data_IF_814382129875
#
_entry.id   IF_814382129875
#
_cell.length_a   1.000
_cell.length_b   1.000
_cell.length_c   1.000
_cell.angle_alpha   90.00
_cell.angle_beta   90.00
_cell.angle_gamma   90.00
#
_symmetry.space_group_name_H-M   'P 1'
#
loop_
_entity.id
_entity.type
_entity.pdbx_description
1 polymer ?
#
# COMPACT_ATOMS: atom_id res chain seq x y z
N UNK A 1 -4.91 19.18 12.32
CA UNK A 1 -5.84 18.61 11.44
C UNK A 1 -6.04 17.15 12.12
N UNK A 2 -7.23 16.41 12.38
CA UNK A 2 -6.94 15.32 13.37
C UNK A 2 -7.14 14.38 11.98
N UNK A 3 -6.34 13.65 11.48
CA UNK A 3 -5.82 12.38 10.50
C UNK A 3 -7.02 11.80 10.68
N UNK A 4 -7.88 11.63 9.65
CA UNK A 4 -8.97 10.84 9.98
C UNK A 4 -8.77 9.31 9.11
N UNK A 5 -8.72 8.73 10.25
CA UNK A 5 -8.35 6.81 9.45
C UNK A 5 -9.25 6.66 8.29
N UNK A 6 -8.78 6.16 6.92
CA UNK A 6 -9.28 5.62 6.09
C UNK A 6 -9.98 4.11 6.10
N UNK A 7 -11.54 4.08 6.15
CA UNK A 7 -12.02 2.84 5.85
C UNK A 7 -11.16 1.74 5.34
N UNK A 8 -11.52 0.15 5.46
CA UNK A 8 -11.03 -0.59 4.73
C UNK A 8 -11.41 -0.73 2.89
N UNK A 9 -12.48 -0.06 2.22
CA UNK A 9 -12.93 0.15 1.05
C UNK A 9 -12.02 1.26 0.55
N UNK A 10 -11.68 2.29 1.36
CA UNK A 10 -10.56 3.19 0.89
C UNK A 10 -9.48 3.12 0.35
N UNK A 11 -8.96 2.09 2.22
CA UNK A 11 -7.57 1.63 1.58
C UNK A 11 -7.21 0.86 0.90
N UNK A 12 -8.19 0.06 0.37
CA UNK A 12 -8.04 -1.80 -0.70
C UNK A 12 -8.24 -0.68 -1.75
N UNK A 13 -8.65 0.77 -2.38
CA UNK A 13 -8.88 1.42 -3.80
C UNK A 13 -7.60 2.34 -3.52
N UNK A 14 -7.21 2.97 -2.80
CA UNK A 14 -5.83 3.69 -2.74
C UNK A 14 -4.54 3.05 -3.03
N UNK A 15 -4.84 2.28 -2.35
CA UNK A 15 -3.38 0.80 -2.63
C UNK A 15 -3.42 0.34 -3.61
N UNK A 16 -4.73 -0.03 -4.38
CA UNK A 16 -4.61 -0.52 -5.77
C UNK A 16 -4.28 0.16 -7.20
N UNK A 17 -5.18 1.59 -6.74
CA UNK A 17 -4.76 2.61 -7.64
C UNK A 17 -3.15 3.22 -7.37
N UNK A 18 -2.43 3.39 -6.84
CA UNK A 18 -1.28 3.32 -6.53
C UNK A 18 -0.26 2.24 -6.86
N UNK A 19 -0.31 1.51 -6.75
CA UNK A 19 0.29 -0.13 -7.47
C UNK A 19 0.14 -0.28 -8.56
N UNK A 20 -1.03 -0.07 -9.05
CA UNK A 20 -1.08 -0.40 -10.64
C UNK A 20 -0.42 0.84 -11.17
N UNK A 21 -0.48 2.10 -10.78
CA UNK A 21 0.16 3.29 -11.34
C UNK A 21 1.62 2.47 -11.13
N UNK A 22 2.34 2.28 -10.24
CA UNK A 22 3.86 2.13 -10.02
C UNK A 22 4.36 0.69 -11.31
N UNK A 23 3.33 -0.12 -11.02
CA UNK A 23 3.19 -1.02 -12.73
C UNK A 23 3.22 -0.54 -13.83
N UNK A 24 2.60 0.33 -14.09
CA UNK A 24 3.00 0.92 -15.51
C UNK A 24 3.86 1.54 -15.39
N UNK A 25 4.70 2.12 -14.86
CA UNK A 25 5.89 2.90 -14.36
C UNK A 25 7.25 2.11 -14.50
N UNK A 26 7.08 0.76 -14.25
CA UNK A 26 8.17 -0.46 -14.12
C UNK A 26 8.68 -0.59 -12.43
N UNK A 27 8.41 0.66 -11.54
CA UNK A 27 8.53 0.28 -10.26
C UNK A 27 8.22 -1.06 -9.31
N UNK A 28 7.45 -1.32 -9.71
CA UNK A 28 6.65 -3.15 -9.13
C UNK A 28 6.51 -3.88 -10.56
N UNK A 29 6.68 -5.11 -10.04
CA UNK A 29 6.35 -5.78 -11.00
C UNK A 29 4.77 -6.34 -10.58
N UNK A 30 3.78 -6.88 -11.74
CA UNK A 30 2.77 -7.17 -11.56
C UNK A 30 2.30 -8.49 -10.48
N UNK A 31 2.92 -9.28 -10.47
CA UNK A 31 2.88 -10.21 -9.57
C UNK A 31 2.93 -9.72 -8.24
N UNK A 32 3.54 -9.10 -8.02
CA UNK A 32 3.51 -8.54 -6.21
C UNK A 32 2.57 -7.89 -6.07
N UNK A 33 1.60 -7.00 -7.18
CA UNK A 33 0.20 -6.46 -6.52
C UNK A 33 -0.80 -7.38 -5.55
N UNK A 34 -0.82 -8.27 -5.82
CA UNK A 34 -1.86 -8.88 -4.60
C UNK A 34 -1.09 -8.91 -3.06
N UNK A 35 0.04 -9.41 -3.44
CA UNK A 35 1.01 -9.74 -1.94
C UNK A 35 1.18 -8.16 -1.23
N UNK A 36 1.24 -7.10 -2.26
CA UNK A 36 1.40 -5.84 -1.41
C UNK A 36 0.05 -5.46 -1.11
N UNK A 37 -1.35 -5.61 -1.66
CA UNK A 37 -2.65 -5.19 -1.29
C UNK A 37 -2.81 -6.04 -0.03
N UNK A 38 -2.30 -7.07 0.35
CA UNK A 38 -3.09 -8.06 1.11
C UNK A 38 -1.99 -7.74 2.51
N UNK A 39 -0.38 -6.82 2.07
CA UNK A 39 -0.21 -6.85 2.96
C UNK A 39 -0.11 -5.19 3.96
N UNK A 40 -0.79 -4.63 3.16
CA UNK A 40 -1.46 -3.16 3.63
C UNK A 40 -2.19 -3.22 4.27
N UNK A 41 -3.52 -3.67 3.79
CA UNK A 41 -4.65 -4.25 4.58
C UNK A 41 -4.77 -4.78 6.01
N UNK A 42 -3.73 -6.25 5.54
CA UNK A 42 -3.40 -6.45 7.48
C UNK A 42 -2.72 -6.07 8.49
N UNK A 43 -1.93 -4.46 7.78
CA UNK A 43 -1.28 -3.54 8.66
C UNK A 43 -2.24 -2.42 9.03
N UNK A 44 -3.65 -2.16 8.43
CA UNK A 44 -4.29 -1.13 8.32
C UNK A 44 -5.37 -2.01 9.68
N UNK A 45 -5.79 -2.96 9.02
CA UNK A 45 -6.50 -3.97 10.10
C UNK A 45 -6.01 -4.30 11.52
N UNK A 46 -4.46 -4.28 11.00
CA UNK A 46 -3.74 -4.31 12.79
C UNK A 46 -3.57 -2.98 13.85
N UNK A 47 -3.68 -1.92 12.85
CA UNK A 47 -3.48 -0.66 13.83
C UNK A 47 -4.69 0.28 13.57
N UNK A 48 -6.26 -0.85 13.50
CA UNK A 48 -7.79 -0.23 13.32
C UNK A 48 -7.77 1.07 12.26
N UNK A 49 -7.08 1.02 11.22
CA UNK A 49 -7.14 1.87 10.28
C UNK A 49 -5.93 2.67 10.38
N UNK A 50 -5.68 3.45 8.70
CA UNK A 50 -4.28 4.14 8.69
C UNK A 50 -4.45 5.54 7.80
N UNK A 51 -3.75 6.62 8.37
CA UNK A 51 -4.11 7.77 7.61
C UNK A 51 -3.79 7.61 6.21
N UNK A 52 -4.02 8.62 5.75
CA UNK A 52 -3.07 8.79 4.03
C UNK A 52 -1.65 8.43 4.11
N UNK A 53 -1.29 9.38 4.90
CA UNK A 53 0.26 9.80 5.13
C UNK A 53 0.51 8.24 5.50
N UNK A 54 0.32 7.55 6.19
CA UNK A 54 0.79 6.04 6.76
C UNK A 54 0.96 5.27 5.49
N UNK A 55 -0.42 5.18 4.86
CA UNK A 55 -0.89 4.40 3.76
C UNK A 55 0.27 4.56 2.56
N UNK A 56 0.81 6.02 2.26
CA UNK A 56 1.37 6.06 1.49
C UNK A 56 3.15 5.30 1.72
N UNK A 57 3.46 5.55 3.45
CA UNK A 57 4.32 5.00 3.77
C UNK A 57 4.72 3.38 3.77
N UNK A 58 3.98 3.02 4.40
CA UNK A 58 3.94 1.34 3.88
C UNK A 58 3.88 0.89 3.01
N UNK A 59 3.14 1.30 1.56
CA UNK A 59 2.98 1.13 0.32
C UNK A 59 5.04 1.43 -0.25
N UNK A 60 5.22 2.59 0.44
CA UNK A 60 7.18 3.04 -0.44
C UNK A 60 7.94 1.86 0.35
N UNK A 61 7.52 1.67 1.59
CA UNK A 61 8.04 0.45 2.51
C UNK A 61 8.19 -0.58 1.82
N UNK A 62 6.75 -1.39 1.60
CA UNK A 62 7.21 -2.57 0.91
C UNK A 62 7.44 -2.56 -0.43
N UNK A 63 7.83 -1.19 -1.93
CA UNK A 63 8.38 -1.78 -2.74
C UNK A 63 9.60 -1.44 -2.32
N UNK A 64 10.48 -1.05 -1.11
CA UNK A 64 11.76 -0.98 -1.11
C UNK A 64 12.28 -2.41 -0.61
N UNK A 65 11.66 -3.09 0.01
CA UNK A 65 11.52 -4.46 0.69
C UNK A 65 11.65 -5.50 -0.49
N UNK A 66 11.29 -5.12 -1.75
CA UNK A 66 11.10 -5.71 -3.09
C UNK A 66 12.08 -5.54 -3.51
N UNK A 67 12.62 -3.87 -3.93
CA UNK A 67 13.78 -3.76 -4.62
C UNK A 67 14.70 -4.29 -4.02
N UNK A 68 15.13 -4.01 -2.35
CA UNK A 68 16.67 -5.16 -1.80
C UNK A 68 17.00 -6.20 -1.94
N UNK A 69 15.91 -7.11 -2.37
CA UNK A 69 15.82 -8.67 -2.93
C UNK A 69 16.19 -9.03 -4.11
N UNK A 70 16.28 -7.85 -5.21
CA UNK A 70 16.90 -7.99 -6.61
C UNK A 70 18.43 -8.33 -6.16
#
# INVERSE_FOLDING_TARGET
MTEENLTYEQTLDRTSRKLIRLAKIGKINVSHISNAIQYILDISKSKGGLTEEELIKEIDSFIDKIECRK
#
